data_IF_735063572474
#
_entry.id   IF_735063572474
#
_cell.length_a   1.000
_cell.length_b   1.000
_cell.length_c   1.000
_cell.angle_alpha   90.00
_cell.angle_beta   90.00
_cell.angle_gamma   90.00
#
_symmetry.space_group_name_H-M   'P 1'
#
loop_
_entity.id
_entity.type
_entity.pdbx_description
1 polymer ?
#
# COMPACT_ATOMS: atom_id res chain seq x y z
N UNK A 1 -62.22 -71.61 19.57
CA UNK A 1 -62.72 -70.56 20.07
C UNK A 1 -62.30 -69.32 20.01
N UNK A 2 -62.85 -68.32 18.77
CA UNK A 2 -62.44 -67.09 18.76
C UNK A 2 -62.34 -66.05 19.72
N UNK A 3 -61.76 -65.60 20.56
CA UNK A 3 -61.65 -64.21 21.58
C UNK A 3 -62.57 -62.96 20.84
N UNK A 4 -63.54 -62.64 21.71
CA UNK A 4 -64.16 -61.79 21.38
C UNK A 4 -63.56 -60.70 21.49
N UNK A 5 -62.86 -59.91 21.12
CA UNK A 5 -61.96 -58.39 20.94
C UNK A 5 -62.78 -57.59 21.54
N UNK A 6 -62.49 -57.04 22.92
CA UNK A 6 -62.96 -55.84 23.43
C UNK A 6 -63.43 -54.42 22.06
N UNK A 7 -64.45 -53.50 22.55
CA UNK A 7 -64.53 -52.30 21.69
C UNK A 7 -63.41 -51.11 21.71
N UNK A 8 -62.96 -51.35 22.92
CA UNK A 8 -61.75 -50.49 23.47
C UNK A 8 -60.60 -50.91 22.51
N UNK A 9 -59.90 -52.35 22.25
CA UNK A 9 -59.62 -52.73 21.75
C UNK A 9 -59.07 -52.54 19.86
N UNK A 10 -60.81 -51.96 19.89
CA UNK A 10 -60.61 -52.45 18.51
C UNK A 10 -60.74 -50.52 18.23
N UNK A 11 -60.96 -49.61 18.29
CA UNK A 11 -60.44 -48.32 18.64
C UNK A 11 -59.12 -48.12 18.84
N UNK A 12 -58.64 -48.88 19.61
CA UNK A 12 -57.09 -48.38 19.73
C UNK A 12 -55.99 -49.23 18.89
N UNK A 13 -56.73 -50.30 18.01
CA UNK A 13 -56.07 -51.05 16.73
C UNK A 13 -56.58 -50.17 15.41
N UNK A 14 -57.57 -49.18 15.47
CA UNK A 14 -57.72 -48.14 14.25
C UNK A 14 -56.72 -46.81 14.43
N UNK A 15 -56.95 -46.76 15.69
CA UNK A 15 -55.99 -45.77 15.94
C UNK A 15 -54.54 -45.95 15.87
N UNK A 16 -54.09 -46.80 15.53
CA UNK A 16 -52.51 -47.26 15.53
C UNK A 16 -52.38 -47.44 14.26
N UNK A 17 -53.25 -48.11 13.18
CA UNK A 17 -53.35 -47.98 11.84
C UNK A 17 -53.24 -46.40 11.40
N UNK A 18 -54.46 -45.45 11.42
CA UNK A 18 -54.31 -44.47 11.00
C UNK A 18 -53.06 -43.92 11.52
N UNK A 19 -52.32 -43.53 12.55
CA UNK A 19 -51.42 -42.30 12.93
C UNK A 19 -49.93 -43.10 13.33
N UNK A 20 -49.68 -44.38 12.59
CA UNK A 20 -48.27 -45.14 13.35
C UNK A 20 -47.55 -44.94 11.45
N UNK A 21 -47.83 -44.24 10.68
CA UNK A 21 -47.73 -44.62 9.35
C UNK A 21 -47.10 -45.93 8.30
N UNK A 22 -47.37 -46.98 9.55
CA UNK A 22 -47.82 -48.09 8.90
C UNK A 22 -48.02 -48.74 7.87
N UNK A 23 -48.00 -50.01 6.86
CA UNK A 23 -48.98 -50.62 5.72
C UNK A 23 -49.86 -51.49 7.48
N UNK A 24 -51.00 -51.53 6.54
CA UNK A 24 -51.99 -51.94 7.49
C UNK A 24 -51.85 -53.79 7.90
N UNK A 25 -50.91 -54.19 6.95
CA UNK A 25 -50.87 -55.63 7.10
C UNK A 25 -49.88 -55.73 7.92
N UNK A 26 -48.59 -54.98 8.26
CA UNK A 26 -47.80 -54.73 9.38
C UNK A 26 -48.23 -54.55 10.75
N UNK A 27 -48.94 -53.75 10.66
CA UNK A 27 -50.35 -53.21 11.84
C UNK A 27 -51.15 -54.18 11.87
N UNK A 28 -51.58 -55.28 11.57
CA UNK A 28 -52.57 -55.75 11.63
C UNK A 28 -51.34 -57.26 12.06
N UNK A 29 -50.61 -57.77 11.65
CA UNK A 29 -49.73 -58.89 11.95
C UNK A 29 -48.93 -58.64 13.60
N UNK A 30 -48.46 -57.25 13.69
CA UNK A 30 -48.11 -56.64 15.10
C UNK A 30 -49.36 -57.23 15.82
N UNK A 31 -50.58 -56.58 16.09
CA UNK A 31 -51.43 -56.63 17.11
C UNK A 31 -51.99 -58.16 16.75
N UNK A 32 -52.16 -59.12 15.64
CA UNK A 32 -52.15 -60.56 16.02
C UNK A 32 -53.80 -60.39 15.23
N UNK A 33 -53.77 -59.74 14.22
CA UNK A 33 -55.61 -59.65 14.35
C UNK A 33 -55.31 -59.97 12.51
N UNK A 34 -56.75 -60.52 11.71
CA UNK A 34 -56.89 -60.37 10.30
C UNK A 34 -56.57 -59.12 9.64
N UNK A 35 -56.00 -58.96 8.71
CA UNK A 35 -56.10 -57.24 7.68
C UNK A 35 -57.46 -57.25 7.40
N UNK A 36 -58.00 -58.01 6.91
CA UNK A 36 -59.98 -57.60 6.38
C UNK A 36 -60.49 -57.26 7.66
N UNK A 37 -60.12 -57.93 9.11
CA UNK A 37 -60.35 -57.48 10.48
C UNK A 37 -60.47 -56.17 10.97
N UNK A 38 -58.88 -55.46 10.26
CA UNK A 38 -58.90 -54.54 10.87
C UNK A 38 -58.93 -53.44 9.93
N UNK A 39 -59.14 -53.81 8.13
CA UNK A 39 -59.44 -53.14 7.26
C UNK A 39 -61.14 -52.52 7.70
N UNK A 40 -62.09 -53.33 7.49
CA UNK A 40 -63.58 -53.48 8.50
C UNK A 40 -63.54 -53.04 9.66
N UNK A 41 -62.75 -52.81 10.63
CA UNK A 41 -62.59 -51.74 11.80
C UNK A 41 -62.36 -50.04 11.67
N UNK A 42 -61.46 -50.44 10.69
CA UNK A 42 -61.09 -48.58 9.99
C UNK A 42 -62.38 -48.04 9.10
N UNK A 43 -62.91 -48.82 8.58
CA UNK A 43 -64.30 -48.65 7.65
C UNK A 43 -65.36 -48.17 8.72
N UNK A 44 -65.69 -49.18 9.54
CA UNK A 44 -66.33 -48.95 10.80
C UNK A 44 -66.52 -47.63 11.67
N UNK A 45 -65.24 -47.44 11.88
CA UNK A 45 -65.16 -46.35 12.96
C UNK A 45 -64.27 -45.38 12.56
N UNK A 46 -64.09 -44.79 11.05
CA UNK A 46 -63.75 -43.95 10.10
C UNK A 46 -65.08 -42.94 10.45
N UNK A 47 -66.05 -43.13 10.27
CA UNK A 47 -67.40 -42.11 10.46
C UNK A 47 -67.75 -41.76 11.42
N UNK A 48 -67.20 -42.27 12.86
CA UNK A 48 -67.74 -41.77 14.36
C UNK A 48 -66.74 -40.48 15.31
N UNK A 49 -65.55 -40.16 15.08
CA UNK A 49 -64.74 -39.32 15.78
C UNK A 49 -63.13 -38.62 15.12
N UNK A 50 -63.66 -38.44 14.11
CA UNK A 50 -62.36 -37.54 13.50
C UNK A 50 -62.88 -35.92 12.71
N UNK A 51 -63.31 -35.72 13.87
CA UNK A 51 -63.49 -33.92 13.90
C UNK A 51 -61.72 -33.51 14.99
N UNK A 52 -60.92 -33.39 14.13
CA UNK A 52 -59.30 -32.96 14.27
C UNK A 52 -59.84 -31.62 15.78
N UNK A 53 -59.49 -31.70 16.83
CA UNK A 53 -59.25 -31.37 18.09
C UNK A 53 -59.15 -29.71 17.19
N UNK A 54 -59.52 -28.49 17.53
CA UNK A 54 -59.31 -27.37 17.36
C UNK A 54 -58.29 -26.99 17.54
N UNK A 55 -57.34 -27.61 18.70
CA UNK A 55 -56.74 -27.61 19.23
C UNK A 55 -55.65 -28.02 18.66
N UNK A 56 -55.38 -29.01 17.80
CA UNK A 56 -54.52 -29.34 16.77
C UNK A 56 -54.12 -28.79 15.77
N UNK A 57 -55.11 -27.96 15.00
CA UNK A 57 -54.89 -26.26 14.37
C UNK A 57 -54.48 -25.32 14.70
N UNK A 58 -54.08 -25.38 15.93
CA UNK A 58 -53.44 -24.11 16.45
C UNK A 58 -52.22 -24.24 17.04
N UNK A 59 -52.04 -25.44 17.12
CA UNK A 59 -50.71 -26.09 17.25
C UNK A 59 -49.82 -26.55 15.97
N UNK A 60 -50.32 -26.49 15.31
CA UNK A 60 -49.72 -26.35 13.85
C UNK A 60 -49.53 -24.97 13.08
N UNK A 61 -50.41 -24.27 12.94
CA UNK A 61 -49.78 -22.58 12.93
C UNK A 61 -48.84 -21.67 13.78
N UNK A 62 -48.94 -22.20 15.40
CA UNK A 62 -47.90 -21.53 16.19
C UNK A 62 -46.31 -22.56 15.91
N UNK A 63 -47.13 -23.63 15.57
CA UNK A 63 -45.57 -24.36 14.94
C UNK A 63 -45.17 -23.66 13.87
N UNK A 64 -45.33 -23.58 12.77
CA UNK A 64 -45.35 -22.82 11.69
C UNK A 64 -44.34 -21.37 11.90
N UNK A 65 -45.14 -20.77 12.73
CA UNK A 65 -45.00 -19.17 13.31
C UNK A 65 -43.50 -19.39 13.78
N UNK A 66 -43.43 -20.66 15.05
CA UNK A 66 -42.17 -20.63 15.37
C UNK A 66 -40.96 -20.45 14.90
N UNK A 67 -41.35 -22.16 13.54
CA UNK A 67 -40.46 -22.44 12.14
C UNK A 67 -39.80 -20.85 11.76
N UNK A 68 -41.05 -20.13 10.90
CA UNK A 68 -40.79 -18.40 10.56
C UNK A 68 -39.70 -17.38 11.50
N UNK A 69 -39.94 -17.66 12.91
CA UNK A 69 -39.56 -16.88 13.71
C UNK A 69 -37.71 -17.29 14.13
N UNK A 70 -37.59 -18.82 14.04
CA UNK A 70 -36.21 -19.26 14.11
C UNK A 70 -35.45 -19.19 13.05
N UNK A 71 -36.39 -19.25 12.08
CA UNK A 71 -35.24 -18.75 10.21
C UNK A 71 -35.13 -17.53 10.46
N UNK A 72 -35.96 -16.36 10.89
CA UNK A 72 -35.53 -14.80 11.15
C UNK A 72 -34.07 -14.54 11.95
N UNK A 73 -34.62 -15.65 12.85
CA UNK A 73 -33.33 -14.93 14.25
C UNK A 73 -32.05 -16.02 13.80
N UNK A 74 -32.33 -17.17 12.99
CA UNK A 74 -31.04 -17.73 12.33
C UNK A 74 -29.85 -16.24 11.65
N UNK A 75 -30.81 -16.14 10.59
CA UNK A 75 -30.26 -14.99 9.13
C UNK A 75 -29.59 -13.86 10.08
N UNK A 76 -30.31 -13.44 11.99
CA UNK A 76 -30.17 -11.93 12.23
C UNK A 76 -28.29 -11.96 12.89
N UNK A 77 -28.85 -13.85 13.38
CA UNK A 77 -27.47 -13.91 13.98
C UNK A 77 -26.23 -13.70 13.06
N UNK A 78 -26.33 -14.46 12.29
CA UNK A 78 -25.17 -14.44 11.01
C UNK A 78 -24.73 -13.04 10.33
N UNK A 79 -26.26 -12.19 10.26
CA UNK A 79 -25.50 -10.89 10.01
C UNK A 79 -24.73 -10.33 10.96
N UNK A 80 -25.57 -10.10 12.36
CA UNK A 80 -24.86 -9.89 13.44
C UNK A 80 -23.27 -9.99 13.56
N UNK A 81 -22.83 -11.50 13.29
CA UNK A 81 -21.12 -11.65 13.55
C UNK A 81 -20.63 -11.46 12.53
N UNK A 82 -21.36 -10.60 11.24
CA UNK A 82 -20.41 -10.20 10.30
C UNK A 82 -19.92 -8.94 10.56
N UNK A 83 -21.63 -8.31 10.86
CA UNK A 83 -21.54 -7.00 11.11
C UNK A 83 -21.19 -6.35 12.54
N UNK A 84 -20.87 -6.92 13.33
CA UNK A 84 -19.72 -6.59 14.72
C UNK A 84 -18.93 -5.33 14.41
N UNK A 85 -18.00 -5.69 13.69
CA UNK A 85 -16.86 -4.60 13.15
C UNK A 85 -17.66 -3.43 12.47
N UNK A 86 -18.81 -2.90 12.27
CA UNK A 86 -18.96 -1.87 11.39
C UNK A 86 -20.42 -1.34 12.60
N UNK A 87 -21.13 -1.74 13.21
CA UNK A 87 -22.18 -1.48 13.96
C UNK A 87 -21.59 -0.18 14.91
N UNK A 88 -20.44 -0.16 15.24
CA UNK A 88 -19.87 1.13 15.62
C UNK A 88 -19.52 2.45 15.11
N UNK A 89 -19.63 2.00 13.61
CA UNK A 89 -18.74 2.88 12.64
C UNK A 89 -20.16 3.75 12.23
N UNK A 90 -19.86 5.03 11.47
CA UNK A 90 -20.59 5.54 10.61
C UNK A 90 -21.22 5.38 10.34
N UNK A 91 -22.99 5.98 9.59
CA UNK A 91 -23.55 5.35 9.12
C UNK A 91 -23.26 5.16 7.24
N UNK A 92 -22.56 5.76 6.56
CA UNK A 92 -21.63 5.73 5.59
C UNK A 92 -21.00 4.22 5.31
N UNK A 93 -20.48 3.86 6.56
CA UNK A 93 -19.69 2.34 6.41
C UNK A 93 -21.04 1.35 6.37
N UNK A 94 -21.48 1.93 6.80
CA UNK A 94 -23.07 0.88 7.69
C UNK A 94 -23.56 0.55 6.70
N UNK A 95 -24.03 1.70 5.93
CA UNK A 95 -24.60 1.55 4.42
C UNK A 95 -23.54 0.71 3.12
N UNK A 96 -22.28 0.96 3.26
CA UNK A 96 -21.62 0.33 2.24
C UNK A 96 -21.73 -1.65 2.75
N UNK A 97 -21.57 -1.72 3.78
CA UNK A 97 -21.64 -3.13 3.92
C UNK A 97 -22.93 -3.60 3.61
N UNK A 98 -24.58 -3.21 4.10
CA UNK A 98 -25.52 -3.35 3.06
C UNK A 98 -25.39 -3.35 1.76
N UNK A 99 -24.62 -2.29 1.26
CA UNK A 99 -24.33 -2.85 -0.13
C UNK A 99 -23.66 -3.76 -0.69
N UNK A 100 -22.63 -3.98 0.04
CA UNK A 100 -21.95 -5.20 -0.40
C UNK A 100 -22.41 -6.90 0.28
N UNK A 101 -23.54 -6.73 0.73
CA UNK A 101 -24.66 -8.12 1.36
C UNK A 101 -25.87 -8.10 0.62
N UNK A 102 -26.44 -7.14 0.33
CA UNK A 102 -27.32 -7.07 -0.59
C UNK A 102 -28.94 -8.45 -1.33
N UNK A 103 -27.23 -9.06 -1.75
CA UNK A 103 -27.50 -10.16 -2.75
C UNK A 103 -27.55 -11.43 -1.92
N UNK A 104 -27.23 -11.24 -0.54
CA UNK A 104 -26.80 -12.53 0.22
C UNK A 104 -28.25 -12.43 1.25
N UNK A 105 -28.76 -11.26 1.85
CA UNK A 105 -29.87 -11.31 2.83
C UNK A 105 -30.56 -10.11 2.53
N UNK A 106 -31.70 -10.35 2.63
CA UNK A 106 -32.80 -8.76 2.42
C UNK A 106 -32.18 -7.41 2.69
N UNK A 107 -32.81 -6.78 2.10
CA UNK A 107 -31.94 -4.98 2.51
C UNK A 107 -32.65 -4.48 4.29
N UNK A 108 -33.98 -4.98 4.38
CA UNK A 108 -35.14 -4.81 5.51
C UNK A 108 -33.98 -5.40 6.62
N UNK A 109 -33.70 -6.67 6.65
CA UNK A 109 -33.00 -7.46 7.82
C UNK A 109 -31.20 -6.67 7.64
N UNK A 110 -30.62 -6.28 7.44
CA UNK A 110 -29.60 -5.91 7.07
C UNK A 110 -30.07 -4.18 8.13
N UNK A 111 -30.77 -3.24 6.91
CA UNK A 111 -30.83 -2.36 8.13
C UNK A 111 -31.35 -2.62 9.34
N UNK A 112 -32.28 -3.83 9.68
CA UNK A 112 -32.41 -3.70 10.90
C UNK A 112 -31.60 -3.87 12.01
N UNK A 113 -30.97 -5.05 11.89
CA UNK A 113 -29.42 -5.09 12.33
C UNK A 113 -28.58 -4.64 12.35
N UNK A 114 -28.14 -3.34 11.43
CA UNK A 114 -27.28 -2.25 11.26
C UNK A 114 -27.72 -1.18 12.31
N UNK A 115 -29.41 -1.08 12.59
CA UNK A 115 -29.65 -0.25 13.38
C UNK A 115 -29.51 1.37 12.34
N UNK A 116 -30.35 1.19 11.14
CA UNK A 116 -30.25 2.32 10.17
C UNK A 116 -31.43 2.06 9.33
N UNK A 117 -32.11 3.22 8.66
CA UNK A 117 -33.68 3.28 8.28
C UNK A 117 -33.23 2.53 7.10
N UNK A 118 -34.04 2.32 5.85
CA UNK A 118 -34.19 1.56 5.11
C UNK A 118 -34.60 2.98 3.83
N UNK A 119 -35.21 4.00 4.05
CA UNK A 119 -35.72 5.22 3.86
C UNK A 119 -33.69 5.58 3.54
N UNK A 120 -32.96 5.70 4.86
CA UNK A 120 -31.83 6.52 4.29
C UNK A 120 -30.68 5.65 3.58
N UNK A 121 -30.73 4.02 3.56
CA UNK A 121 -29.97 3.59 2.60
C UNK A 121 -30.44 3.53 0.89
N UNK A 122 -31.59 3.83 0.87
CA UNK A 122 -32.08 3.99 -0.65
C UNK A 122 -31.55 5.83 -0.99
N UNK A 123 -32.09 6.62 -0.14
CA UNK A 123 -31.17 7.60 -0.58
C UNK A 123 -29.69 7.71 -0.53
N UNK A 124 -28.79 7.11 0.51
CA UNK A 124 -27.76 7.35 0.16
C UNK A 124 -27.27 6.29 -1.17
N UNK A 125 -27.92 5.30 -1.75
CA UNK A 125 -27.59 4.35 -2.39
C UNK A 125 -27.99 5.63 -4.07
N UNK A 126 -29.07 6.63 -4.18
CA UNK A 126 -29.77 7.22 -5.05
C UNK A 126 -29.11 8.30 -5.17
N UNK A 127 -28.10 8.67 -3.77
CA UNK A 127 -27.35 10.43 -4.30
C UNK A 127 -26.47 10.14 -5.11
N UNK A 128 -26.58 11.34 -6.20
CA UNK A 128 -25.73 11.88 -6.87
C UNK A 128 -24.23 11.98 -6.13
N UNK A 129 -23.17 11.57 -6.88
CA UNK A 129 -21.58 12.23 -6.31
C UNK A 129 -21.58 13.60 -5.82
N UNK A 130 -21.56 14.27 -4.94
CA UNK A 130 -21.18 15.70 -4.32
C UNK A 130 -20.05 16.12 -5.68
N UNK A 131 -20.20 17.25 -5.83
CA UNK A 131 -18.95 17.87 -6.40
C UNK A 131 -17.54 17.96 -5.97
N UNK A 132 -17.94 18.14 -4.25
CA UNK A 132 -16.28 17.81 -3.22
C UNK A 132 -15.92 16.12 -3.81
N UNK A 133 -16.73 15.26 -3.91
CA UNK A 133 -16.25 13.70 -4.06
C UNK A 133 -15.69 13.56 -5.28
N UNK A 134 -16.76 14.30 -6.87
CA UNK A 134 -15.73 14.03 -7.80
C UNK A 134 -14.64 14.87 -8.32
N UNK A 135 -14.37 16.26 -7.51
CA UNK A 135 -13.06 16.89 -7.75
C UNK A 135 -12.04 16.09 -6.30
N UNK A 136 -12.15 15.19 -5.91
CA UNK A 136 -11.34 14.73 -4.53
C UNK A 136 -10.83 13.34 -5.53
N UNK A 137 -11.58 13.05 -6.61
CA UNK A 137 -11.12 11.77 -7.43
C UNK A 137 -10.50 12.18 -8.44
N UNK A 138 -11.14 13.41 -9.07
CA UNK A 138 -10.14 14.13 -10.33
C UNK A 138 -8.20 14.26 -9.37
N UNK A 139 -8.30 14.94 -8.27
CA UNK A 139 -7.36 15.07 -7.52
C UNK A 139 -6.49 14.30 -7.47
N UNK A 140 -7.11 12.99 -7.37
CA UNK A 140 -6.97 11.71 -6.94
C UNK A 140 -6.08 10.80 -8.23
N UNK A 141 -6.59 11.33 -9.01
CA UNK A 141 -5.90 10.91 -10.14
C UNK A 141 -5.05 11.47 -10.65
N UNK A 142 -4.60 12.66 -10.95
CA UNK A 142 -3.42 13.62 -10.52
C UNK A 142 -2.03 13.19 -9.48
N UNK A 143 -2.43 13.22 -8.02
CA UNK A 143 -1.98 12.15 -7.10
C UNK A 143 -1.07 10.98 -7.20
N UNK A 144 -2.00 10.06 -8.33
CA UNK A 144 -1.80 8.90 -8.40
C UNK A 144 -0.58 9.01 -9.49
N UNK A 145 -0.88 9.87 -10.31
CA UNK A 145 0.13 9.95 -12.11
C UNK A 145 1.57 10.57 -10.89
N UNK A 146 1.56 11.60 -10.77
CA UNK A 146 2.55 12.20 -9.43
C UNK A 146 3.53 11.39 -8.92
N UNK A 147 2.57 10.67 -8.40
CA UNK A 147 3.34 9.44 -7.25
C UNK A 147 3.99 8.81 -7.86
N UNK A 148 4.05 8.09 -9.15
CA UNK A 148 4.57 7.56 -10.24
C UNK A 148 5.70 7.88 -10.70
N UNK A 149 5.57 8.89 -10.96
CA UNK A 149 6.57 9.71 -12.15
C UNK A 149 7.79 10.16 -11.21
N UNK A 150 7.63 10.46 -9.77
CA UNK A 150 7.89 10.93 -8.73
C UNK A 150 9.03 9.44 -8.09
N UNK A 151 9.01 8.79 -8.81
CA UNK A 151 8.91 6.68 -8.00
C UNK A 151 8.94 6.81 -6.90
N UNK A 152 7.61 7.30 -6.61
CA UNK A 152 6.91 6.71 -5.44
C UNK A 152 7.49 7.74 -4.46
N UNK A 153 8.05 8.68 -4.58
CA UNK A 153 9.00 9.27 -2.63
C UNK A 153 8.16 10.22 -2.67
N UNK A 154 7.43 10.80 -3.18
CA UNK A 154 6.72 12.34 -2.88
C UNK A 154 5.94 12.37 -2.09
N UNK A 155 6.27 12.74 -0.17
CA UNK A 155 5.11 13.45 0.54
C UNK A 155 4.07 14.46 0.43
N UNK A 156 3.54 14.68 1.19
CA UNK A 156 2.14 15.22 1.31
C UNK A 156 2.80 16.70 0.86
N UNK A 157 4.06 17.62 1.37
CA UNK A 157 4.46 18.48 0.77
C UNK A 157 4.86 19.05 -0.69
N UNK A 158 5.73 18.03 -1.20
CA UNK A 158 6.32 17.71 -2.48
C UNK A 158 4.68 17.41 -3.38
N UNK A 159 3.98 16.49 -3.43
CA UNK A 159 2.57 16.69 -3.88
C UNK A 159 2.09 17.56 -3.87
N UNK A 160 1.66 18.42 -3.22
CA UNK A 160 1.23 19.34 -3.34
C UNK A 160 1.39 20.58 -4.44
N UNK A 161 2.67 20.21 -3.85
CA UNK A 161 3.99 21.32 -4.81
C UNK A 161 3.35 21.10 -6.42
N UNK A 162 3.58 19.83 -6.73
CA UNK A 162 3.49 18.91 -8.33
C UNK A 162 1.84 19.44 -9.13
N UNK A 163 0.89 19.15 -7.65
CA UNK A 163 -0.42 19.24 -8.38
C UNK A 163 -0.85 20.96 -8.41
N UNK A 164 -0.10 22.11 -7.67
CA UNK A 164 -0.16 23.38 -8.00
C UNK A 164 0.26 23.90 -9.01
N UNK A 165 1.89 23.44 -9.30
CA UNK A 165 2.06 23.42 -10.64
C UNK A 165 1.53 22.96 -11.91
N UNK A 166 1.06 21.71 -11.99
CA UNK A 166 -0.34 21.24 -13.02
C UNK A 166 -1.55 21.95 -12.71
N UNK A 167 -1.74 23.26 -12.21
CA UNK A 167 -2.72 23.95 -12.17
C UNK A 167 -4.04 23.51 -11.34
N UNK A 168 -3.65 22.73 -9.91
CA UNK A 168 -4.57 22.22 -9.56
C UNK A 168 -4.95 23.02 -8.33
N UNK A 169 -5.70 23.88 -7.80
CA UNK A 169 -5.75 24.88 -6.64
C UNK A 169 -6.35 23.74 -5.50
N UNK A 170 -5.47 22.93 -4.54
CA UNK A 170 -5.64 22.01 -3.77
C UNK A 170 -4.58 22.17 -2.44
N UNK A 171 -5.12 22.19 -1.40
CA UNK A 171 -4.53 22.34 -0.01
C UNK A 171 -4.06 21.07 0.27
N UNK A 172 -2.56 21.75 1.31
CA UNK A 172 -1.97 20.02 1.94
C UNK A 172 -2.63 19.11 2.77
N UNK A 173 -4.01 19.81 3.31
CA UNK A 173 -4.28 19.04 4.08
C UNK A 173 -4.93 18.20 3.67
N UNK A 174 -6.10 18.19 2.20
CA UNK A 174 -7.27 17.99 1.23
C UNK A 174 -5.91 16.46 0.61
N UNK A 175 -4.78 16.53 0.11
CA UNK A 175 -3.91 16.27 -0.18
C UNK A 175 -3.10 14.87 0.59
N UNK A 176 -3.24 15.39 2.05
CA UNK A 176 -2.61 14.75 2.83
C UNK A 176 -4.10 13.40 3.22
N UNK A 177 -5.08 14.02 3.17
CA UNK A 177 -6.40 13.29 3.52
C UNK A 177 -6.50 12.22 2.19
N UNK A 178 -6.34 12.27 0.84
CA UNK A 178 -6.27 11.47 -0.08
C UNK A 178 -5.52 10.27 0.35
N UNK A 179 -4.17 11.00 0.20
CA UNK A 179 -3.00 9.71 -0.30
C UNK A 179 -3.04 8.97 1.24
N UNK A 180 -3.57 9.53 2.62
CA UNK A 180 -3.73 8.58 3.25
C UNK A 180 -5.10 7.38 3.56
N UNK A 181 -6.09 8.02 2.96
CA UNK A 181 -7.33 7.10 2.36
C UNK A 181 -6.96 6.03 1.66
N UNK A 182 -5.73 6.59 0.50
CA UNK A 182 -6.07 6.09 -0.72
C UNK A 182 -4.08 4.60 -0.54
N UNK A 183 -4.11 4.67 0.82
CA UNK A 183 -2.87 4.62 1.28
C UNK A 183 -1.29 4.25 0.25
N UNK A 184 -1.28 5.48 0.30
CA UNK A 184 -0.12 6.45 -0.75
C UNK A 184 0.36 6.97 0.25
N UNK A 185 1.88 6.38 0.45
CA UNK A 185 2.95 6.56 1.61
C UNK A 185 4.22 6.95 0.61
N UNK A 186 4.58 8.07 1.13
CA UNK A 186 6.20 7.57 0.59
C UNK A 186 7.33 6.83 0.96
N UNK A 187 7.97 6.39 0.34
CA UNK A 187 9.14 5.45 0.76
C UNK A 187 10.02 6.15 1.84
N UNK A 188 10.50 5.58 2.91
CA UNK A 188 11.21 5.86 4.05
C UNK A 188 12.66 5.54 4.27
N UNK A 189 13.23 6.40 3.81
CA UNK A 189 15.07 6.29 4.27
C UNK A 189 15.36 5.56 5.40
N UNK A 190 16.10 4.60 5.65
CA UNK A 190 16.56 3.98 6.53
C UNK A 190 17.93 4.74 6.97
N UNK A 191 18.22 4.19 8.35
CA UNK A 191 19.62 4.87 9.10
C UNK A 191 20.85 4.56 8.71
N UNK A 192 21.55 5.21 8.42
CA UNK A 192 22.70 4.78 7.96
C UNK A 192 24.09 3.80 8.57
N UNK A 193 24.89 3.18 8.30
CA UNK A 193 26.32 3.24 9.30
C UNK A 193 27.11 4.29 8.75
N UNK A 194 28.74 4.29 9.20
CA UNK A 194 29.86 5.44 9.10
C UNK A 194 30.28 4.27 8.37
N UNK A 195 31.28 4.30 6.98
CA UNK A 195 31.82 2.89 6.17
C UNK A 195 33.49 4.00 5.55
N UNK A 196 33.95 4.85 6.30
CA UNK A 196 34.62 5.32 5.47
C UNK A 196 36.03 4.86 6.34
N UNK A 197 37.23 4.32 5.82
CA UNK A 197 38.24 3.88 6.86
C UNK A 197 39.29 4.77 6.07
N UNK A 198 40.03 6.32 6.92
CA UNK A 198 41.00 7.22 6.52
C UNK A 198 42.21 6.74 7.03
N UNK A 199 42.39 5.79 7.07
CA UNK A 199 44.16 5.46 7.89
C UNK A 199 44.83 5.00 6.76
N UNK A 200 45.67 5.96 6.12
CA UNK A 200 46.69 5.63 4.86
C UNK A 200 47.66 6.91 5.40
N UNK A 201 48.88 6.86 4.60
CA UNK A 201 49.80 7.97 4.38
C UNK A 201 50.09 8.60 3.78
N UNK A 202 48.51 9.04 2.83
CA UNK A 202 49.11 9.46 1.41
C UNK A 202 48.20 11.25 2.29
N UNK A 203 49.51 12.21 1.53
CA UNK A 203 49.18 13.54 1.96
C UNK A 203 47.20 14.21 1.30
N UNK A 204 47.21 14.69 2.57
CA UNK A 204 45.85 15.43 2.53
C UNK A 204 45.45 16.85 2.42
N UNK A 205 44.81 17.39 1.20
CA UNK A 205 44.18 18.96 1.65
C UNK A 205 44.03 19.58 2.26
N UNK A 206 43.98 20.73 2.68
CA UNK A 206 43.13 21.83 3.45
C UNK A 206 41.57 21.76 3.36
N UNK A 207 40.66 21.56 4.28
CA UNK A 207 39.53 21.91 4.40
C UNK A 207 39.00 23.24 3.80
N UNK A 208 39.26 23.55 2.62
CA UNK A 208 39.05 24.99 2.46
C UNK A 208 37.52 25.21 2.06
N UNK A 209 36.51 24.16 2.02
CA UNK A 209 35.10 24.03 2.17
C UNK A 209 35.10 25.10 3.04
N UNK A 210 35.50 24.20 4.57
CA UNK A 210 34.55 24.57 5.61
C UNK A 210 33.04 24.40 5.69
N UNK A 211 32.57 23.52 5.36
CA UNK A 211 30.95 23.49 4.99
C UNK A 211 30.31 24.71 4.43
N UNK A 212 31.14 25.56 4.02
CA UNK A 212 30.53 26.34 3.19
C UNK A 212 30.05 25.78 1.72
N UNK A 213 28.85 25.52 2.26
CA UNK A 213 27.90 24.58 0.64
C UNK A 213 27.29 25.49 -0.10
N UNK A 214 27.36 26.90 0.10
CA UNK A 214 26.90 27.50 -0.44
C UNK A 214 27.92 28.18 -1.79
N UNK A 215 27.11 28.14 -2.37
CA UNK A 215 27.86 28.35 -3.77
C UNK A 215 27.09 30.05 -4.58
N UNK A 216 27.80 31.06 -5.08
CA UNK A 216 27.26 32.25 -5.52
C UNK A 216 26.68 32.03 -7.20
N UNK A 217 27.62 30.92 -7.78
CA UNK A 217 27.34 30.57 -9.09
C UNK A 217 27.49 29.51 -9.75
N UNK A 218 27.17 28.73 -11.06
CA UNK A 218 27.88 27.27 -11.13
C UNK A 218 28.82 27.12 -11.46
N UNK A 219 29.65 26.30 -11.10
CA UNK A 219 31.01 25.62 -11.05
C UNK A 219 32.26 26.58 -10.13
N UNK A 220 31.23 27.14 -9.05
CA UNK A 220 32.48 27.35 -8.22
C UNK A 220 32.76 26.22 -7.57
N UNK A 221 32.21 25.72 -7.02
CA UNK A 221 32.26 24.65 -5.47
C UNK A 221 31.77 23.12 -5.98
N UNK A 222 32.42 22.12 -6.01
CA UNK A 222 31.97 20.97 -6.53
C UNK A 222 32.31 20.08 -5.33
N UNK A 223 31.73 18.99 -5.21
CA UNK A 223 31.50 17.68 -4.65
C UNK A 223 31.95 16.52 -4.85
N UNK A 224 32.42 15.44 -4.47
CA UNK A 224 32.67 13.86 -4.67
C UNK A 224 32.56 13.40 -3.19
N UNK A 225 32.07 11.83 -4.01
CA UNK A 225 32.05 10.85 -3.21
C UNK A 225 32.10 9.39 -3.65
N UNK A 226 32.61 8.68 -3.15
CA UNK A 226 31.84 6.92 -4.06
C UNK A 226 31.70 6.25 -3.14
N UNK A 227 30.32 5.64 -3.45
CA UNK A 227 29.55 4.34 -2.66
C UNK A 227 29.31 3.28 -3.63
N UNK A 228 28.69 2.40 -2.50
CA UNK A 228 29.06 1.15 -3.20
C UNK A 228 27.17 0.26 -2.92
N UNK A 229 27.05 -0.53 -4.12
CA UNK A 229 25.88 -1.08 -4.36
C UNK A 229 26.25 -2.42 -4.24
N UNK A 230 25.36 -3.42 -3.78
CA UNK A 230 25.27 -4.75 -4.19
C UNK A 230 24.67 -5.39 -5.43
N UNK A 231 25.22 -6.06 -5.77
CA UNK A 231 24.81 -6.68 -6.69
C UNK A 231 24.55 -8.29 -6.50
N UNK A 232 23.82 -9.04 -7.13
CA UNK A 232 24.22 -10.61 -7.55
C UNK A 232 25.18 -11.32 -8.45
N UNK A 233 26.19 -9.77 -8.78
CA UNK A 233 27.68 -10.31 -9.22
C UNK A 233 28.54 -9.70 -8.55
N UNK A 234 28.39 -9.29 -7.80
CA UNK A 234 28.70 -8.41 -6.39
C UNK A 234 28.96 -7.44 -6.49
N UNK A 235 29.94 -6.33 -5.86
CA UNK A 235 29.90 -5.02 -5.65
C UNK A 235 30.17 -4.04 -7.22
N UNK A 236 29.25 -3.16 -6.91
CA UNK A 236 29.02 -1.94 -7.93
C UNK A 236 29.48 -0.61 -6.97
N UNK A 237 30.61 -0.75 -7.41
CA UNK A 237 31.16 1.16 -6.99
C UNK A 237 30.98 1.86 -7.92
N UNK A 238 30.38 3.49 -7.05
CA UNK A 238 29.75 4.79 -7.82
C UNK A 238 30.15 6.13 -7.44
N UNK A 239 30.97 6.56 -8.37
CA UNK A 239 31.81 7.83 -8.05
C UNK A 239 30.68 9.00 -8.59
N UNK A 240 30.50 9.66 -7.64
CA UNK A 240 29.81 11.01 -8.19
C UNK A 240 30.59 12.39 -8.11
N UNK A 241 29.79 13.29 -9.14
CA UNK A 241 30.73 15.03 -8.65
C UNK A 241 29.15 15.75 -9.35
N UNK A 242 29.24 16.46 -7.94
CA UNK A 242 27.72 17.53 -7.29
C UNK A 242 28.32 18.68 -7.31
N UNK A 243 27.40 19.71 -8.43
CA UNK A 243 27.64 20.84 -8.33
C UNK A 243 26.69 21.37 -7.29
N UNK A 244 27.62 22.27 -5.99
CA UNK A 244 27.28 22.54 -4.64
C UNK A 244 26.10 23.91 -5.21
N UNK A 245 26.58 24.56 -6.30
CA UNK A 245 25.21 25.50 -6.60
C UNK A 245 23.98 25.52 -6.84
N UNK A 246 23.76 24.51 -7.51
CA UNK A 246 22.43 23.67 -7.96
C UNK A 246 22.09 22.35 -7.29
N UNK A 247 23.05 21.32 -6.66
CA UNK A 247 22.88 20.12 -6.42
C UNK A 247 22.70 19.09 -7.59
N UNK A 248 23.09 19.61 -8.50
CA UNK A 248 23.60 18.52 -10.16
C UNK A 248 24.28 17.60 -9.66
N UNK A 249 23.84 16.62 -10.41
CA UNK A 249 25.36 15.80 -10.32
C UNK A 249 25.71 15.86 -12.27
N UNK A 250 26.91 16.46 -11.97
CA UNK A 250 27.25 16.80 -13.23
C UNK A 250 28.35 15.65 -13.30
N UNK A 251 28.97 14.96 -12.93
CA UNK A 251 29.31 13.39 -13.40
C UNK A 251 29.31 12.65 -12.44
N UNK A 252 29.58 11.26 -13.20
CA UNK A 252 29.60 9.79 -12.35
C UNK A 252 30.34 9.17 -13.29
N UNK A 253 31.06 7.97 -12.47
CA UNK A 253 31.35 7.15 -13.23
C UNK A 253 31.20 5.31 -12.15
N UNK A 254 30.65 4.38 -12.82
CA UNK A 254 30.19 2.77 -12.33
C UNK A 254 31.55 2.15 -12.41
N UNK A 255 31.86 1.06 -11.47
CA UNK A 255 32.75 0.10 -11.74
C UNK A 255 32.67 -0.99 -10.73
N UNK A 256 33.34 -2.41 -11.12
CA UNK A 256 33.29 -3.46 -10.59
C UNK A 256 34.64 -3.33 -9.48
N UNK A 257 35.43 -2.20 -9.34
CA UNK A 257 36.63 -2.44 -8.49
C UNK A 257 36.76 -0.82 -7.63
N UNK A 258 36.48 -0.61 -6.23
CA UNK A 258 37.01 0.69 -5.92
C UNK A 258 38.83 1.50 -6.26
N UNK A 259 38.83 1.17 -7.33
CA UNK A 259 40.09 2.05 -7.94
C UNK A 259 40.13 3.40 -7.86
N UNK A 260 41.24 4.38 -8.05
CA UNK A 260 41.56 5.64 -8.16
C UNK A 260 41.11 6.06 -9.41
N UNK A 261 40.66 5.72 -10.66
CA UNK A 261 40.21 5.43 -12.06
C UNK A 261 38.67 6.10 -11.87
N UNK A 262 37.90 5.25 -11.10
CA UNK A 262 36.64 5.75 -11.40
C UNK A 262 36.40 7.25 -10.71
N UNK A 263 37.32 7.52 -9.75
CA UNK A 263 36.98 9.27 -9.56
C UNK A 263 37.25 9.82 -10.82
N UNK A 264 38.03 9.63 -10.99
CA UNK A 264 38.99 10.31 -12.55
C UNK A 264 38.01 10.42 -13.78
N UNK A 265 37.42 9.21 -14.08
CA UNK A 265 35.73 9.42 -14.89
C UNK A 265 35.29 9.87 -14.48
N UNK A 266 34.57 10.08 -13.29
CA UNK A 266 33.92 10.90 -13.03
C UNK A 266 33.63 12.69 -13.38
N UNK A 267 35.21 12.68 -12.37
CA UNK A 267 35.57 14.20 -12.72
C UNK A 267 35.84 14.59 -13.97
N UNK A 268 36.10 13.71 -15.13
CA UNK A 268 36.65 13.69 -16.47
C UNK A 268 35.49 13.86 -17.37
N UNK A 269 34.13 14.01 -17.02
CA UNK A 269 32.72 13.77 -17.18
C UNK A 269 32.46 14.63 -16.82
N UNK A 270 32.43 15.58 -15.58
CA UNK A 270 31.96 16.64 -15.19
C UNK A 270 32.89 17.75 -15.77
N UNK A 271 34.09 17.57 -16.29
CA UNK A 271 34.89 18.88 -16.56
C UNK A 271 34.32 18.72 -18.32
N UNK A 272 33.88 17.78 -18.69
CA UNK A 272 33.25 17.45 -20.54
C UNK A 272 32.21 18.50 -20.27
N UNK A 273 31.36 17.99 -19.29
CA UNK A 273 29.79 18.69 -19.57
C UNK A 273 29.79 19.99 -18.79
N UNK A 274 30.65 20.70 -17.99
CA UNK A 274 30.54 22.13 -17.26
C UNK A 274 31.73 22.89 -17.79
N UNK A 275 32.90 22.74 -18.53
CA UNK A 275 34.00 23.62 -18.54
C UNK A 275 34.17 25.03 -17.69
N UNK A 276 34.42 24.61 -16.10
CA UNK A 276 34.81 25.25 -15.01
C UNK A 276 35.54 26.06 -15.15
N UNK A 277 35.25 27.26 -14.63
CA UNK A 277 36.57 28.17 -14.56
C UNK A 277 37.40 27.70 -13.79
N UNK A 278 38.68 28.57 -14.44
CA UNK A 278 40.46 28.06 -13.14
C UNK A 278 39.75 28.56 -11.50
N UNK A 279 40.23 28.33 -10.63
CA UNK A 279 39.92 27.92 -9.21
C UNK A 279 38.74 27.43 -8.82
N UNK A 280 37.65 26.38 -9.66
CA UNK A 280 36.70 25.75 -8.96
C UNK A 280 37.12 24.87 -7.72
N UNK A 281 36.41 24.93 -6.46
CA UNK A 281 37.00 24.11 -5.49
C UNK A 281 36.27 22.82 -5.71
N UNK A 282 37.23 22.08 -5.55
CA UNK A 282 36.81 20.18 -5.65
C UNK A 282 36.99 19.59 -4.58
N UNK A 283 35.46 19.28 -3.39
CA UNK A 283 36.00 18.89 -1.93
C UNK A 283 35.31 17.48 -2.04
N UNK A 284 36.27 16.85 -1.66
CA UNK A 284 36.27 15.30 -1.27
C UNK A 284 36.11 15.10 0.21
N UNK A 285 36.39 13.41 0.83
CA UNK A 285 36.31 13.10 1.75
C UNK A 285 38.24 12.36 1.50
N UNK A 286 38.51 12.05 2.80
CA UNK A 286 40.00 11.35 3.01
C UNK A 286 40.32 10.43 2.11
N UNK A 287 39.36 9.57 1.26
CA UNK A 287 39.53 8.37 0.42
C UNK A 287 40.81 8.30 -0.45
N UNK A 288 41.60 6.99 -0.13
CA UNK A 288 42.79 6.85 -0.76
C UNK A 288 42.46 7.40 -2.47
N UNK A 289 41.75 7.25 -3.05
CA UNK A 289 40.80 7.13 -4.18
C UNK A 289 41.21 8.83 -4.76
N UNK A 290 41.05 9.69 -4.14
CA UNK A 290 40.96 11.31 -4.14
C UNK A 290 42.04 11.89 -3.42
N UNK A 291 43.16 11.28 -2.43
CA UNK A 291 44.37 11.15 -2.39
C UNK A 291 45.23 10.62 -2.76
N UNK A 292 45.23 10.08 -4.20
CA UNK A 292 46.34 9.27 -4.94
C UNK A 292 47.12 10.89 -5.83
N UNK A 293 48.01 9.94 -6.11
CA UNK A 293 48.79 11.36 -7.20
C UNK A 293 48.33 11.68 -8.22
N UNK A 294 47.55 10.36 -9.03
CA UNK A 294 47.00 10.35 -10.27
C UNK A 294 46.08 11.61 -10.35
N UNK A 295 44.75 11.65 -9.09
CA UNK A 295 43.75 12.45 -8.68
C UNK A 295 44.23 13.39 -8.74
N UNK A 296 45.30 13.82 -7.70
CA UNK A 296 45.63 15.45 -7.77
C UNK A 296 46.25 15.94 -8.86
N UNK A 297 46.60 15.13 -9.46
CA UNK A 297 48.06 15.60 -10.55
C UNK A 297 46.30 16.31 -12.29
N UNK A 298 45.04 15.38 -11.48
CA UNK A 298 43.70 15.85 -12.84
C UNK A 298 43.43 17.05 -12.09
N UNK A 299 43.29 17.07 -10.89
CA UNK A 299 43.07 18.39 -10.35
C UNK A 299 43.92 19.66 -10.78
N UNK A 300 45.04 19.77 -10.83
CA UNK A 300 46.12 20.23 -11.31
C UNK A 300 46.37 20.76 -12.62
N UNK A 301 45.55 19.67 -13.31
CA UNK A 301 45.74 20.27 -14.89
C UNK A 301 44.36 20.72 -15.28
N UNK A 302 43.48 20.67 -14.21
CA UNK A 302 42.20 21.31 -14.44
C UNK A 302 42.14 22.41 -13.50
N UNK A 303 43.03 22.80 -13.37
CA UNK A 303 43.19 23.95 -12.67
C UNK A 303 42.17 24.65 -11.51
N UNK A 304 42.14 23.24 -10.65
CA UNK A 304 40.98 22.75 -9.81
C UNK A 304 41.72 23.30 -8.03
N UNK A 305 41.04 23.91 -7.38
CA UNK A 305 41.42 23.67 -5.95
C UNK A 305 41.21 22.94 -4.93
N UNK A 306 42.01 21.91 -4.70
CA UNK A 306 41.59 21.00 -3.55
C UNK A 306 41.22 21.13 -2.82
N UNK A 307 40.09 20.47 -2.02
CA UNK A 307 39.91 20.11 -0.85
C UNK A 307 38.98 19.13 0.09
N UNK A 308 39.69 18.94 1.10
CA UNK A 308 39.28 17.52 1.88
C UNK A 308 38.86 17.89 3.14
N UNK A 309 37.70 17.01 3.13
CA UNK A 309 36.85 16.82 5.09
C UNK A 309 37.47 16.35 6.00
N UNK A 310 37.70 17.25 7.08
CA UNK A 310 38.19 16.87 8.43
C UNK A 310 38.86 15.13 8.88
N UNK A 311 39.32 15.13 9.17
CA UNK A 311 39.96 13.56 10.14
C UNK A 311 38.31 13.14 11.13
N UNK A 312 38.06 12.35 10.47
CA UNK A 312 36.77 12.07 11.04
C UNK A 312 35.20 12.78 11.00
N UNK A 313 35.34 13.40 10.04
CA UNK A 313 34.13 14.89 10.16
C UNK A 313 33.33 14.45 9.22
N UNK A 314 32.42 13.40 9.01
CA UNK A 314 31.94 12.98 7.91
C UNK A 314 30.39 14.65 7.26
N UNK A 315 30.32 15.34 7.98
CA UNK A 315 29.27 16.80 7.96
C UNK A 315 30.19 17.69 6.92
N UNK A 316 31.54 17.24 6.57
CA UNK A 316 32.32 18.26 5.73
C UNK A 316 31.72 17.67 4.29
N UNK A 317 31.16 16.70 4.02
CA UNK A 317 30.69 15.75 2.79
C UNK A 317 29.25 16.06 2.47
N UNK A 318 28.07 16.42 3.44
CA UNK A 318 27.29 15.88 3.81
C UNK A 318 26.11 16.21 2.84
N UNK A 319 26.36 16.82 1.66
CA UNK A 319 26.02 17.02 0.17
C UNK A 319 25.95 16.38 -0.31
N UNK A 320 27.10 15.61 -0.53
CA UNK A 320 26.99 14.21 -1.28
C UNK A 320 26.71 12.97 -0.81
N UNK A 321 26.59 12.96 0.81
CA UNK A 321 26.20 11.56 1.64
C UNK A 321 24.31 12.01 1.25
N UNK A 322 23.97 13.14 1.19
CA UNK A 322 22.33 13.05 1.12
C UNK A 322 21.92 13.08 -0.48
N UNK A 323 22.77 13.04 -1.00
CA UNK A 323 22.86 12.26 -2.25
C UNK A 323 22.67 10.92 -2.55
N UNK A 324 23.33 10.26 -2.19
CA UNK A 324 23.27 9.06 -1.77
C UNK A 324 22.22 8.33 -0.77
N UNK A 325 22.07 8.14 0.02
CA UNK A 325 21.15 8.53 0.66
C UNK A 325 19.85 8.67 0.31
N UNK A 326 19.69 9.62 -0.97
CA UNK A 326 18.10 9.59 -1.87
C UNK A 326 18.21 8.68 -2.93
N UNK A 327 19.30 8.52 -3.57
CA UNK A 327 19.50 7.58 -4.44
C UNK A 327 19.30 5.96 -3.71
N UNK A 328 19.88 5.96 -2.65
CA UNK A 328 19.82 4.03 -2.28
C UNK A 328 18.28 3.88 -1.97
N UNK A 329 17.38 5.26 -1.05
CA UNK A 329 16.44 4.66 -0.46
C UNK A 329 15.00 4.78 -1.88
N UNK A 330 15.19 5.99 -2.57
CA UNK A 330 14.37 6.13 -3.57
C UNK A 330 14.51 5.37 -4.43
N UNK A 331 15.96 4.64 -4.83
CA UNK A 331 16.17 3.55 -5.73
C UNK A 331 16.69 2.43 -6.15
N UNK A 332 17.73 2.75 -5.01
CA UNK A 332 18.51 1.12 -4.76
C UNK A 332 18.15 0.26 -4.24
N UNK A 333 17.58 0.66 -2.72
CA UNK A 333 17.03 -0.39 -1.99
C UNK A 333 15.82 -1.28 -2.08
N UNK A 334 15.13 -0.71 -2.76
CA UNK A 334 13.85 -1.16 -3.51
C UNK A 334 13.38 -2.40 -4.66
N UNK A 335 14.85 -3.04 -4.49
CA UNK A 335 14.88 -4.28 -5.82
C UNK A 335 16.13 -4.59 -5.51
N UNK A 336 16.48 -5.76 -5.97
CA UNK A 336 17.28 -6.55 -6.07
C UNK A 336 17.91 -6.48 -7.41
N UNK A 337 19.45 -6.61 -7.47
CA UNK A 337 20.16 -6.25 -8.79
C UNK A 337 20.83 -7.67 -9.53
N UNK A 338 20.44 -8.15 -10.42
CA UNK A 338 20.61 -9.33 -11.17
C UNK A 338 22.31 -9.18 -11.56
N UNK A 339 22.43 -7.80 -12.04
CA UNK A 339 23.83 -7.66 -12.76
C UNK A 339 24.37 -6.45 -12.70
N UNK A 340 25.46 -6.09 -12.58
CA UNK A 340 25.99 -4.75 -12.40
C UNK A 340 25.61 -3.17 -13.60
N UNK A 341 25.37 -4.44 -14.99
CA UNK A 341 25.05 -3.43 -16.11
C UNK A 341 23.38 -2.84 -16.02
N UNK A 342 22.11 -3.38 -15.21
CA UNK A 342 21.23 -3.01 -15.05
C UNK A 342 21.41 -2.28 -13.45
N UNK A 343 22.06 -2.18 -12.41
CA UNK A 343 22.26 -1.21 -11.69
C UNK A 343 22.56 -0.28 -11.98
N UNK A 344 23.43 -0.32 -12.86
CA UNK A 344 24.04 0.64 -13.72
C UNK A 344 23.19 1.65 -15.06
N UNK A 345 22.52 1.26 -15.67
CA UNK A 345 21.34 1.75 -16.58
C UNK A 345 20.51 2.27 -15.83
N UNK A 346 19.81 2.11 -14.51
CA UNK A 346 18.68 2.23 -13.16
C UNK A 346 19.64 3.74 -13.17
N UNK A 347 20.70 3.50 -12.21
CA UNK A 347 21.32 4.89 -11.99
C UNK A 347 21.40 5.95 -12.86
N UNK A 348 21.78 5.66 -13.88
CA UNK A 348 21.79 6.42 -14.89
C UNK A 348 20.40 7.16 -15.44
N UNK A 349 19.57 6.36 -15.11
CA UNK A 349 17.79 6.89 -15.73
C UNK A 349 17.75 7.86 -14.19
N UNK A 350 17.83 7.46 -13.43
CA UNK A 350 17.70 8.30 -11.77
C UNK A 350 18.52 9.42 -11.78
N UNK A 351 19.54 9.62 -12.29
CA UNK A 351 20.38 10.82 -12.40
C UNK A 351 19.76 11.70 -13.45
N UNK A 352 19.83 11.31 -14.39
CA UNK A 352 19.52 12.06 -15.59
C UNK A 352 17.75 12.17 -15.70
N UNK A 353 17.09 10.79 -15.70
CA UNK A 353 16.00 11.54 -16.03
C UNK A 353 14.78 11.75 -14.57
N UNK A 354 15.53 11.71 -13.24
CA UNK A 354 14.54 12.03 -11.95
C UNK A 354 15.45 13.30 -11.30
N UNK A 355 16.26 12.56 -10.92
CA UNK A 355 16.97 13.71 -9.74
C UNK A 355 17.48 14.77 -10.40
N UNK A 356 18.35 15.00 -11.60
CA UNK A 356 18.71 16.40 -12.14
C UNK A 356 17.57 17.36 -12.96
N UNK A 357 16.58 16.47 -13.65
CA UNK A 357 15.51 16.91 -14.24
C UNK A 357 14.25 17.26 -13.74
N UNK A 358 14.06 16.17 -12.62
CA UNK A 358 12.35 16.36 -12.11
C UNK A 358 12.68 16.57 -10.31
N UNK A 359 13.19 15.82 -10.06
CA UNK A 359 13.21 15.61 -8.25
C UNK A 359 13.19 16.82 -7.15
N UNK A 360 12.26 17.54 -6.67
CA UNK A 360 12.39 18.70 -5.77
C UNK A 360 13.53 18.74 -4.98
N UNK A 361 14.43 19.77 -4.68
CA UNK A 361 15.11 20.12 -3.61
C UNK A 361 14.32 21.32 -2.48
N UNK A 362 14.16 20.72 -1.35
CA UNK A 362 13.64 21.73 -0.34
C UNK A 362 15.01 22.83 -0.31
N UNK A 363 16.38 22.33 -0.16
CA UNK A 363 17.00 23.77 -0.46
C UNK A 363 17.44 24.71 -2.08
N UNK A 364 16.26 24.15 -3.00
CA UNK A 364 16.84 25.00 -4.30
C UNK A 364 15.29 25.28 -4.35
N UNK A 365 14.70 25.70 -3.25
CA UNK A 365 12.97 26.23 -3.16
C UNK A 365 11.86 25.25 -4.29
N UNK A 366 12.69 24.22 -3.49
CA UNK A 366 11.66 22.89 -3.84
C UNK A 366 11.50 22.91 -5.63
N UNK A 367 12.51 23.32 -5.96
CA UNK A 367 12.11 22.62 -7.81
C UNK A 367 13.70 21.82 -7.81
N UNK A 368 13.42 21.38 -9.35
CA UNK A 368 14.58 20.53 -10.10
C UNK A 368 16.26 21.09 -9.75
N UNK A 369 17.28 20.72 -9.83
CA UNK A 369 18.74 20.84 -10.17
C UNK A 369 18.71 22.24 -11.26
N UNK A 370 17.91 20.96 -12.36
CA UNK A 370 17.81 21.88 -13.73
C UNK A 370 17.17 22.99 -14.01
N UNK A 371 16.14 22.78 -13.33
CA UNK A 371 15.18 24.03 -12.96
C UNK A 371 15.53 25.48 -12.53
N UNK A 372 16.30 25.02 -10.81
CA UNK A 372 17.10 25.62 -10.51
C UNK A 372 18.10 26.63 -11.40
N UNK A 373 19.05 25.57 -12.29
CA UNK A 373 20.26 26.53 -12.71
C UNK A 373 19.93 27.09 -14.15
N UNK A 374 18.24 26.63 -14.32
CA UNK A 374 17.74 28.04 -16.06
C UNK A 374 17.51 29.49 -15.36
N UNK A 375 17.00 29.28 -13.90
CA UNK A 375 16.57 30.29 -13.22
C UNK A 375 17.61 30.94 -13.33
N UNK A 376 18.33 30.80 -12.67
CA UNK A 376 19.88 31.57 -12.23
C UNK A 376 20.83 32.38 -13.85
N UNK A 377 20.60 31.56 -14.82
CA UNK A 377 21.26 31.95 -16.02
C UNK A 377 20.31 33.09 -17.02
#
# INVERSE_FOLDING_TARGET
MAMKQTEEFRREAVRIALSSGLSRTRVAADLGIGKSTLSHWISQYRSTDLTVPEASTDLIRENERLRLENRVLREEREIFKKSHAVLREPKDVRFAFIRAHRDRWPIADLCRVLQVSTRGYRAWVSRPMCERQRTDLKVLAHIREHYALSNRTYGRPRMTMELKEAGLAVGERRVGRLMKANGIRPVRTRRHKVTTDSRHSLGFADNILDRAFMADAPNRKWAGDISYIWTSEGWLYLAVVIDLFSRRVIGWAASNRMKKDIAIRALDMAMRLRNPPSGCIFHSDRGSQYCSHDFQKKLTKYRMIPSMSGKGNCYDNAVVETFFKSLKAEMLWRQCWPTRRQATAAIFQYINGFYNSRRRHSYLGSISPLAFEAKAA
#
